data_IF_032786417576
#
_entry.id   IF_032786417576
#
_cell.length_a   1.000
_cell.length_b   1.000
_cell.length_c   1.000
_cell.angle_alpha   90.00
_cell.angle_beta   90.00
_cell.angle_gamma   90.00
#
_symmetry.space_group_name_H-M   'P 1'
#
loop_
_entity.id
_entity.type
_entity.pdbx_description
1 polymer ?
#
# COMPACT_ATOMS: atom_id res chain seq x y z
N UNK A 1 0.49 -21.08 -57.61
CA UNK A 1 1.08 -20.19 -56.58
C UNK A 1 0.82 -20.54 -55.81
N UNK A 2 1.71 -21.44 -55.09
CA UNK A 2 1.56 -21.84 -53.21
C UNK A 2 2.66 -21.27 -52.47
N UNK A 3 2.08 -20.40 -51.64
CA UNK A 3 2.94 -19.49 -50.67
C UNK A 3 3.80 -20.82 -49.89
N UNK A 4 4.74 -20.84 -49.30
CA UNK A 4 5.55 -21.42 -48.56
C UNK A 4 5.35 -20.92 -47.45
N UNK A 5 4.85 -21.61 -46.22
CA UNK A 5 4.80 -20.99 -44.76
C UNK A 5 6.54 -20.88 -44.11
N UNK A 6 7.56 -20.06 -44.09
CA UNK A 6 8.54 -20.26 -43.20
C UNK A 6 8.25 -20.23 -41.72
N UNK A 7 8.12 -21.47 -40.99
CA UNK A 7 8.40 -22.13 -40.02
C UNK A 7 9.89 -21.08 -39.41
N UNK A 8 9.93 -19.18 -38.51
CA UNK A 8 10.94 -19.24 -38.30
C UNK A 8 10.66 -20.02 -36.31
N UNK A 9 11.17 -21.01 -36.19
CA UNK A 9 11.30 -21.56 -34.66
C UNK A 9 12.21 -20.52 -34.02
N UNK A 10 12.37 -20.05 -33.05
CA UNK A 10 13.04 -19.13 -32.12
C UNK A 10 13.32 -19.91 -31.40
N UNK A 11 14.83 -20.28 -31.28
CA UNK A 11 15.91 -21.05 -30.56
C UNK A 11 16.38 -20.36 -29.35
N UNK A 12 15.69 -20.17 -28.01
CA UNK A 12 16.55 -19.56 -27.20
C UNK A 12 16.98 -20.87 -26.16
N UNK A 13 18.47 -20.05 -26.81
CA UNK A 13 19.86 -20.74 -26.22
C UNK A 13 19.80 -20.78 -24.84
N UNK A 14 20.06 -22.03 -24.24
CA UNK A 14 19.20 -22.16 -22.62
C UNK A 14 21.04 -22.01 -22.04
N UNK A 15 21.83 -21.25 -22.03
CA UNK A 15 22.77 -21.04 -21.13
C UNK A 15 22.49 -20.44 -19.68
N UNK A 16 21.24 -21.32 -18.86
CA UNK A 16 20.40 -20.57 -17.60
C UNK A 16 22.10 -20.85 -16.13
N UNK A 17 21.78 -19.65 -16.30
CA UNK A 17 22.65 -18.85 -15.21
C UNK A 17 21.85 -19.17 -13.57
N UNK A 18 22.38 -20.03 -12.95
CA UNK A 18 21.75 -20.74 -11.96
C UNK A 18 21.93 -18.82 -11.36
N UNK A 19 21.01 -18.75 -10.57
CA UNK A 19 20.95 -17.23 -9.47
C UNK A 19 20.62 -17.88 -8.29
N UNK A 20 21.03 -17.72 -6.92
CA UNK A 20 20.50 -18.31 -5.57
C UNK A 20 19.28 -17.73 -5.56
N UNK A 21 18.91 -18.38 -4.17
CA UNK A 21 17.46 -18.08 -4.07
C UNK A 21 17.22 -16.60 -2.90
N UNK A 22 18.50 -16.45 -2.33
CA UNK A 22 18.88 -15.77 -1.35
C UNK A 22 19.17 -13.79 -2.16
N UNK A 23 19.86 -14.35 -3.55
CA UNK A 23 20.09 -13.58 -3.95
C UNK A 23 18.90 -12.75 -5.01
N UNK A 24 18.27 -13.43 -5.66
CA UNK A 24 16.62 -13.06 -6.19
C UNK A 24 16.39 -12.36 -5.53
N UNK A 25 16.05 -13.06 -4.12
CA UNK A 25 14.91 -12.20 -2.81
C UNK A 25 15.56 -11.03 -2.85
N UNK A 26 16.83 -11.27 -2.45
CA UNK A 26 17.38 -9.32 -1.82
C UNK A 26 17.62 -8.50 -3.27
N UNK A 27 17.70 -8.87 -4.71
CA UNK A 27 17.17 -7.92 -5.85
C UNK A 27 16.13 -7.58 -5.54
N UNK A 28 15.08 -8.37 -5.32
CA UNK A 28 13.60 -8.39 -5.84
C UNK A 28 13.22 -6.78 -4.73
N UNK A 29 14.17 -7.08 -3.18
CA UNK A 29 13.68 -6.62 -2.12
C UNK A 29 14.08 -5.23 -2.41
N UNK A 30 15.54 -5.04 -3.04
CA UNK A 30 15.77 -4.10 -3.33
C UNK A 30 15.26 -2.99 -4.35
N UNK A 31 14.66 -3.66 -5.46
CA UNK A 31 13.85 -3.15 -6.77
C UNK A 31 12.64 -2.35 -6.00
N UNK A 32 11.63 -3.33 -4.88
CA UNK A 32 10.54 -2.66 -4.04
C UNK A 32 10.89 -1.87 -3.15
N UNK A 33 12.03 -1.12 -2.40
CA UNK A 33 12.32 -0.29 -1.49
C UNK A 33 13.37 0.92 -2.40
N UNK A 34 13.33 0.88 -3.50
CA UNK A 34 14.37 1.85 -4.46
C UNK A 34 13.38 2.52 -5.21
N UNK A 35 13.56 4.02 -5.31
CA UNK A 35 12.51 4.60 -6.32
C UNK A 35 13.18 4.24 -7.95
N UNK A 36 13.97 3.16 -8.54
CA UNK A 36 14.90 2.78 -9.68
C UNK A 36 13.66 1.99 -10.68
N UNK A 37 14.18 2.27 -11.47
CA UNK A 37 13.81 1.24 -12.51
C UNK A 37 14.57 -0.53 -12.24
N UNK A 38 13.86 -1.65 -13.13
CA UNK A 38 14.08 -2.70 -13.34
C UNK A 38 15.20 -2.95 -13.70
N UNK A 39 15.90 -1.82 -14.74
CA UNK A 39 16.76 -2.07 -15.42
C UNK A 39 18.00 -1.68 -15.03
N UNK A 40 17.83 -0.24 -14.13
CA UNK A 40 19.43 0.35 -13.49
C UNK A 40 19.35 -0.96 -12.24
N UNK A 41 18.22 -1.50 -11.55
CA UNK A 41 18.36 -2.30 -10.74
C UNK A 41 19.53 -3.83 -11.02
N UNK A 42 19.03 -4.15 -12.29
CA UNK A 42 19.72 -5.45 -12.93
C UNK A 42 21.26 -5.00 -13.59
N UNK A 43 21.48 -3.51 -13.67
CA UNK A 43 22.54 -3.77 -13.80
C UNK A 43 23.36 -2.74 -12.98
N UNK A 44 22.92 -2.77 -11.89
CA UNK A 44 23.76 -2.66 -10.67
C UNK A 44 23.95 -3.63 -10.62
N UNK A 45 22.93 -4.85 -10.21
CA UNK A 45 23.48 -6.51 -9.51
C UNK A 45 23.81 -7.16 -10.26
N UNK A 46 24.03 -7.05 -11.67
CA UNK A 46 25.01 -7.57 -12.61
C UNK A 46 24.50 -8.69 -12.92
N UNK A 47 22.74 -8.76 -13.30
CA UNK A 47 22.01 -9.88 -13.46
C UNK A 47 21.77 -9.59 -15.12
N UNK A 48 22.09 -10.60 -15.88
CA UNK A 48 22.59 -10.69 -17.36
C UNK A 48 20.98 -10.78 -18.43
N UNK A 49 19.48 -11.11 -17.71
CA UNK A 49 18.94 -10.73 -18.13
C UNK A 49 17.86 -9.98 -17.89
N UNK A 50 17.40 -9.31 -18.80
CA UNK A 50 16.48 -8.15 -18.59
C UNK A 50 15.16 -8.28 -18.14
N UNK A 51 14.53 -9.88 -17.92
CA UNK A 51 13.15 -10.24 -17.81
C UNK A 51 13.76 -11.17 -16.29
N UNK A 52 14.87 -11.09 -15.62
CA UNK A 52 15.53 -11.81 -14.46
C UNK A 52 13.91 -11.42 -13.49
N UNK A 53 14.24 -10.37 -13.11
CA UNK A 53 13.55 -9.64 -12.02
C UNK A 53 12.12 -9.82 -11.98
N UNK A 54 11.66 -9.29 -13.06
CA UNK A 54 10.04 -10.09 -13.76
C UNK A 54 9.78 -11.12 -13.16
N UNK A 55 10.55 -11.84 -13.64
CA UNK A 55 10.10 -13.59 -13.83
C UNK A 55 10.25 -13.82 -11.47
N UNK A 56 11.37 -12.98 -10.83
CA UNK A 56 11.44 -13.43 -9.88
C UNK A 56 10.35 -13.03 -9.17
N UNK A 57 9.71 -11.74 -9.18
CA UNK A 57 8.78 -10.92 -8.54
C UNK A 57 7.34 -11.95 -8.86
N UNK A 58 7.06 -12.40 -10.17
CA UNK A 58 6.09 -13.39 -10.46
C UNK A 58 6.23 -14.75 -9.42
N UNK A 59 7.54 -15.20 -9.09
CA UNK A 59 8.23 -16.24 -8.91
C UNK A 59 7.73 -16.25 -6.85
N UNK A 60 8.18 -15.14 -6.79
CA UNK A 60 7.80 -14.21 -4.96
C UNK A 60 6.29 -13.90 -4.85
N UNK A 61 5.38 -13.53 -5.90
CA UNK A 61 4.00 -13.10 -6.13
C UNK A 61 4.33 -11.52 -5.30
N UNK A 62 5.02 -11.29 -5.76
CA UNK A 62 5.48 -9.68 -5.49
C UNK A 62 4.84 -8.76 -6.77
N UNK A 63 4.04 -7.94 -6.05
CA UNK A 63 3.44 -6.51 -7.11
C UNK A 63 4.53 -5.79 -7.92
N UNK A 64 4.29 -6.05 -9.07
CA UNK A 64 5.36 -4.92 -9.67
C UNK A 64 4.84 -3.30 -9.39
N UNK A 65 5.60 -2.35 -9.42
CA UNK A 65 5.68 -0.79 -8.69
C UNK A 65 4.99 -0.87 -10.25
N UNK A 66 5.24 -1.24 -11.29
CA UNK A 66 5.23 -0.78 -13.03
C UNK A 66 4.22 -1.51 -13.53
N UNK A 67 2.64 -1.12 -13.36
CA UNK A 67 2.09 -1.94 -14.16
C UNK A 67 2.24 -1.26 -15.67
N UNK A 68 2.78 -2.92 -16.55
CA UNK A 68 2.35 -2.81 -17.61
C UNK A 68 1.44 -2.01 -18.29
N UNK A 69 1.23 -1.04 -18.89
CA UNK A 69 0.24 -0.43 -19.71
C UNK A 69 -0.59 -1.37 -20.50
N UNK A 70 -1.84 -1.58 -20.29
CA UNK A 70 -2.34 -2.64 -21.11
C UNK A 70 -2.52 -1.94 -22.62
N UNK A 71 -2.15 -2.77 -23.58
CA UNK A 71 -2.39 -2.17 -25.23
C UNK A 71 -3.57 -0.94 -25.16
N UNK A 72 -4.41 -0.97 -24.40
CA UNK A 72 -5.92 0.09 -24.28
C UNK A 72 -5.09 1.27 -23.75
N UNK A 73 -4.18 0.97 -22.85
CA UNK A 73 -4.21 2.43 -22.00
C UNK A 73 -2.93 3.33 -23.03
N UNK A 74 -1.99 2.47 -23.55
CA UNK A 74 -0.60 2.82 -24.61
C UNK A 74 -1.74 3.74 -25.62
N UNK A 75 -2.61 3.23 -25.69
CA UNK A 75 -3.34 3.96 -27.42
C UNK A 75 -4.40 5.71 -26.58
N UNK A 76 -4.42 5.33 -25.08
CA UNK A 76 -5.11 5.97 -24.50
C UNK A 76 -4.47 7.34 -24.16
N UNK A 77 -2.89 7.16 -24.16
CA UNK A 77 -2.04 8.24 -23.60
C UNK A 77 -2.19 9.20 -24.88
N UNK A 78 -2.04 9.12 -26.39
CA UNK A 78 -1.97 9.99 -27.31
C UNK A 78 -3.45 10.95 -27.08
N UNK A 79 -4.17 10.81 -26.34
CA UNK A 79 -5.32 11.55 -26.78
C UNK A 79 -5.57 12.08 -25.14
N UNK A 80 -5.59 13.67 -25.36
CA UNK A 80 -5.90 14.11 -24.03
C UNK A 80 -7.18 13.46 -22.82
N UNK A 81 -6.82 13.03 -22.31
CA UNK A 81 -7.99 12.13 -21.70
C UNK A 81 -8.99 13.02 -20.72
N UNK A 82 -9.91 13.14 -20.54
CA UNK A 82 -10.77 13.73 -19.76
C UNK A 82 -10.36 12.80 -18.53
N UNK A 83 -10.60 13.37 -17.11
CA UNK A 83 -9.69 13.01 -15.80
C UNK A 83 -10.79 11.74 -15.72
N UNK A 84 -10.10 11.01 -15.26
CA UNK A 84 -10.73 9.38 -15.02
C UNK A 84 -11.60 9.52 -14.49
N UNK A 85 -13.21 8.81 -14.39
CA UNK A 85 -14.16 8.85 -13.44
C UNK A 85 -14.36 8.56 -12.31
N UNK A 86 -13.39 7.85 -11.98
CA UNK A 86 -12.91 7.61 -10.55
C UNK A 86 -12.19 8.41 -9.89
N UNK A 87 -11.14 8.92 -10.17
CA UNK A 87 -11.01 10.41 -9.94
C UNK A 87 -11.89 10.86 -8.89
N UNK A 88 -13.13 11.45 -9.99
CA UNK A 88 -14.00 12.45 -9.56
C UNK A 88 -15.08 11.84 -8.52
N UNK A 89 -15.45 10.34 -8.69
CA UNK A 89 -15.83 9.61 -7.86
C UNK A 89 -15.38 10.00 -6.41
N UNK A 90 -14.06 9.74 -6.57
CA UNK A 90 -12.83 9.37 -5.40
C UNK A 90 -12.99 10.60 -4.52
N UNK A 91 -13.01 12.03 -5.59
CA UNK A 91 -12.96 13.25 -4.46
C UNK A 91 -14.35 13.14 -3.40
N UNK A 92 -15.36 12.77 -4.21
CA UNK A 92 -16.92 13.19 -4.16
C UNK A 92 -17.10 12.70 -2.93
N UNK A 93 -16.76 11.27 -2.46
CA UNK A 93 -16.65 10.44 -1.18
C UNK A 93 -16.02 10.79 -0.21
N UNK A 94 -14.91 11.64 -0.50
CA UNK A 94 -13.75 12.09 0.05
C UNK A 94 -14.83 13.59 0.50
N UNK A 95 -14.92 14.13 0.24
CA UNK A 95 -15.39 15.62 0.20
C UNK A 95 -17.07 15.39 1.32
N UNK A 96 -17.64 14.38 1.04
CA UNK A 96 -18.71 13.89 1.84
C UNK A 96 -18.55 13.27 3.10
N UNK A 97 -17.42 12.71 3.20
CA UNK A 97 -17.03 12.05 4.57
C UNK A 97 -16.19 13.31 5.21
N UNK A 98 -15.78 13.77 5.23
CA UNK A 98 -15.28 15.26 5.63
C UNK A 98 -16.11 15.92 6.29
N UNK A 99 -17.66 16.41 4.98
CA UNK A 99 -18.23 16.80 5.82
C UNK A 99 -18.73 16.14 7.26
N UNK A 100 -19.48 14.55 6.92
CA UNK A 100 -19.80 13.88 8.04
C UNK A 100 -18.96 14.19 9.05
N UNK A 101 -17.39 13.85 8.84
CA UNK A 101 -16.93 14.34 9.93
C UNK A 101 -16.90 15.49 10.83
N UNK A 102 -16.75 16.66 10.33
CA UNK A 102 -17.04 17.73 10.89
C UNK A 102 -18.49 18.39 11.24
N UNK A 103 -19.36 17.55 10.53
CA UNK A 103 -20.71 17.37 11.56
C UNK A 103 -20.40 16.51 12.85
N UNK A 104 -20.20 15.67 12.97
CA UNK A 104 -20.40 14.72 14.37
C UNK A 104 -19.18 15.24 14.99
N UNK A 105 -17.69 16.18 14.69
CA UNK A 105 -17.00 16.57 15.78
C UNK A 105 -17.79 17.92 16.69
N UNK A 106 -18.40 18.67 15.68
CA UNK A 106 -19.28 19.96 16.30
C UNK A 106 -19.94 19.45 16.74
N UNK A 107 -21.37 18.11 16.43
CA UNK A 107 -22.10 17.14 17.50
C UNK A 107 -21.47 17.06 18.80
N UNK A 108 -20.12 16.12 18.96
CA UNK A 108 -20.04 15.95 19.88
C UNK A 108 -19.26 16.96 20.90
N UNK A 109 -18.59 18.18 20.71
CA UNK A 109 -17.98 19.73 20.80
C UNK A 109 -19.64 19.95 21.59
N UNK A 110 -20.98 20.45 21.08
CA UNK A 110 -21.72 20.82 21.57
C UNK A 110 -22.66 20.17 22.61
N UNK A 111 -22.42 18.26 23.03
CA UNK A 111 -22.46 17.76 23.62
C UNK A 111 -21.93 17.78 25.00
N UNK A 112 -20.70 18.11 24.71
CA UNK A 112 -19.62 18.13 25.91
C UNK A 112 -19.83 19.33 26.54
N UNK A 113 -19.65 20.48 25.74
CA UNK A 113 -20.52 21.52 26.07
C UNK A 113 -21.82 21.82 26.97
N UNK A 114 -22.50 21.22 26.81
CA UNK A 114 -24.01 21.46 27.83
C UNK A 114 -23.60 20.29 28.60
N UNK A 115 -22.76 19.18 29.09
CA UNK A 115 -22.56 18.63 30.02
C UNK A 115 -21.76 19.57 30.72
N UNK A 116 -21.21 20.45 30.41
CA UNK A 116 -20.11 21.15 31.26
C UNK A 116 -20.76 21.85 31.99
N UNK A 117 -22.35 22.79 31.40
CA UNK A 117 -23.15 23.64 31.91
C UNK A 117 -24.04 23.43 32.55
N UNK A 118 -24.40 21.66 32.65
CA UNK A 118 -24.96 21.54 33.46
C UNK A 118 -24.41 20.77 34.90
N UNK A 119 -23.09 20.57 34.86
CA UNK A 119 -22.55 19.93 35.84
C UNK A 119 -22.51 21.63 36.83
N UNK A 120 -21.87 22.54 35.90
CA UNK A 120 -21.93 24.00 36.82
C UNK A 120 -22.54 24.49 37.25
N UNK A 121 -24.18 24.37 36.79
CA UNK A 121 -25.05 24.98 37.19
C UNK A 121 -25.88 24.64 38.23
N UNK A 122 -26.06 22.85 38.28
CA UNK A 122 -26.74 21.75 38.68
C UNK A 122 -25.67 21.06 40.22
N UNK A 123 -24.49 21.51 40.00
CA UNK A 123 -23.51 20.95 40.73
C UNK A 123 -23.46 19.67 40.56
N UNK A 124 -23.74 18.56 39.93
CA UNK A 124 -23.92 17.27 39.57
C UNK A 124 -23.17 16.76 39.08
N UNK A 125 -22.23 15.73 39.51
CA UNK A 125 -21.15 15.60 38.63
C UNK A 125 -21.74 14.43 37.28
N UNK A 126 -21.70 14.38 35.71
CA UNK A 126 -22.35 13.83 35.52
C UNK A 126 -21.66 13.01 34.37
N UNK A 127 -19.99 13.62 34.29
CA UNK A 127 -18.88 12.82 33.57
C UNK A 127 -18.30 11.93 34.46
N UNK A 128 -18.38 10.58 34.39
CA UNK A 128 -17.57 9.55 35.07
C UNK A 128 -15.67 9.77 34.72
N UNK A 129 -15.54 9.99 36.43
CA UNK A 129 -14.13 10.31 36.69
C UNK A 129 -13.21 8.92 37.00
N UNK A 130 -12.70 8.18 35.91
CA UNK A 130 -12.04 7.01 36.13
C UNK A 130 -11.09 7.46 37.46
N UNK A 131 -11.44 6.86 38.22
CA UNK A 131 -9.98 7.00 39.77
C UNK A 131 -9.31 5.44 39.62
N UNK A 132 -8.73 5.03 38.85
CA UNK A 132 -7.67 4.20 39.05
C UNK A 132 -7.22 4.28 39.90
N UNK A 133 -7.58 3.20 41.02
CA UNK A 133 -7.01 3.19 42.26
C UNK A 133 -5.71 1.93 42.09
N UNK A 134 -4.68 2.26 41.14
CA UNK A 134 -3.65 1.18 41.18
C UNK A 134 -3.49 0.11 42.44
N UNK A 135 -3.43 -0.77 42.86
CA UNK A 135 -3.26 -1.65 43.75
C UNK A 135 -1.86 -2.17 43.92
N UNK A 136 -1.62 -1.27 45.25
CA UNK A 136 0.08 -1.98 45.26
C UNK A 136 0.07 -3.32 45.37
N UNK A 137 1.19 -3.70 44.60
CA UNK A 137 1.02 -5.19 44.47
C UNK A 137 1.78 -5.67 46.16
N UNK A 138 1.23 -6.35 46.67
CA UNK A 138 1.00 -7.14 48.71
C UNK A 138 2.39 -7.85 48.10
N UNK A 139 3.67 -7.52 49.07
CA UNK A 139 4.87 -8.41 49.22
C UNK A 139 4.82 -9.36 50.00
N UNK A 140 5.07 -10.48 49.24
CA UNK A 140 4.61 -11.97 50.03
C UNK A 140 6.22 -12.21 50.84
N UNK A 141 5.98 -12.14 52.21
CA UNK A 141 7.55 -12.57 52.89
C UNK A 141 7.51 -14.16 52.61
N UNK A 142 8.80 -13.67 52.66
CA UNK A 142 9.51 -15.51 52.23
C UNK A 142 9.42 -16.17 53.50
N UNK A 143 9.10 -17.45 53.53
CA UNK A 143 9.14 -18.41 54.25
C UNK A 143 10.54 -19.30 54.29
N UNK A 144 11.31 -19.16 55.45
CA UNK A 144 12.61 -20.41 55.83
C UNK A 144 12.06 -21.99 55.30
#
# INVERSE_FOLDING_TARGET
MARTKTNKGSGYNQNKLHYDLDFKWRVCQEYLNSSETKIAIQRRNGVQCRTAIVIWLRQFGLKDKIKPLSLKEQLSLQMPQPKPKKVQFEESELDRLKKELAEANLRAEAYQKMIEIAEQEFKIEIKKKYVAKQSTPSKRPNQQ
#
